data_IF_554276895891
#
_entry.id   IF_554276895891
#
_cell.length_a   1.000
_cell.length_b   1.000
_cell.length_c   1.000
_cell.angle_alpha   90.00
_cell.angle_beta   90.00
_cell.angle_gamma   90.00
#
_symmetry.space_group_name_H-M   'P 1'
#
loop_
_entity.id
_entity.type
_entity.pdbx_description
1 polymer ?
#
# COMPACT_ATOMS: atom_id res chain seq x y z
N UNK A 1 -1.94 11.58 6.69
CA UNK A 1 -1.56 11.02 5.26
C UNK A 1 -0.96 9.95 5.62
N UNK A 2 -0.99 8.37 5.41
CA UNK A 2 0.43 7.62 5.33
C UNK A 2 1.55 8.34 4.63
N UNK A 3 2.82 8.33 5.60
CA UNK A 3 3.95 8.91 5.29
C UNK A 3 4.52 7.67 4.03
N UNK A 4 4.08 6.41 4.04
CA UNK A 4 4.66 5.32 2.84
C UNK A 4 4.20 6.05 1.57
N UNK A 5 2.57 6.08 1.91
CA UNK A 5 2.20 6.30 0.22
C UNK A 5 1.94 7.08 -0.60
N UNK A 6 2.33 8.57 0.43
CA UNK A 6 2.47 10.15 0.04
C UNK A 6 4.10 10.04 -0.94
N UNK A 7 4.81 9.22 0.45
CA UNK A 7 6.02 9.10 -0.40
C UNK A 7 6.31 8.20 -1.94
N UNK A 8 5.64 7.22 -1.97
CA UNK A 8 5.41 6.18 -3.86
C UNK A 8 4.52 7.73 -4.23
N UNK A 9 3.60 8.13 -4.15
CA UNK A 9 3.11 9.29 -5.01
C UNK A 9 4.22 10.06 -5.20
N UNK A 10 4.80 10.79 -4.70
CA UNK A 10 6.05 11.75 -4.63
C UNK A 10 7.01 10.85 -5.93
N UNK A 11 7.19 9.92 -5.83
CA UNK A 11 8.17 9.48 -6.57
C UNK A 11 7.68 8.96 -7.65
N UNK A 12 6.15 8.87 -8.19
CA UNK A 12 5.75 9.26 -9.48
C UNK A 12 5.64 10.46 -10.02
N UNK A 13 5.55 11.24 -9.17
CA UNK A 13 5.55 12.74 -9.47
C UNK A 13 6.47 13.65 -10.30
N UNK A 14 8.14 12.77 -9.76
CA UNK A 14 9.52 12.93 -9.62
C UNK A 14 9.23 12.16 -11.32
N UNK A 15 9.07 10.62 -11.15
CA UNK A 15 8.98 10.62 -12.67
C UNK A 15 7.69 10.49 -13.77
N UNK A 16 7.27 11.98 -13.84
CA UNK A 16 5.93 12.32 -14.77
C UNK A 16 6.05 12.20 -15.82
N UNK A 17 7.31 12.58 -16.08
CA UNK A 17 7.73 12.69 -17.81
C UNK A 17 7.57 11.63 -18.54
N UNK A 18 7.86 10.28 -17.78
CA UNK A 18 7.87 8.91 -18.69
C UNK A 18 6.46 8.50 -18.90
N UNK A 19 5.61 8.95 -17.99
CA UNK A 19 3.80 9.02 -17.63
C UNK A 19 3.21 9.59 -18.85
N UNK A 20 3.94 11.21 -18.58
CA UNK A 20 3.45 11.77 -19.60
C UNK A 20 3.87 11.46 -21.47
N UNK A 21 4.75 10.99 -21.39
CA UNK A 21 4.85 10.21 -22.76
C UNK A 21 3.85 9.20 -22.79
N UNK A 22 3.56 8.00 -22.59
CA UNK A 22 2.89 7.25 -22.14
C UNK A 22 1.17 7.83 -23.01
N UNK A 23 0.72 8.48 -21.85
CA UNK A 23 -0.64 9.19 -21.62
C UNK A 23 -0.27 10.79 -21.06
N UNK A 24 0.00 11.79 -21.66
CA UNK A 24 -0.33 12.97 -20.80
C UNK A 24 -1.56 13.28 -19.44
N UNK A 25 -2.84 12.33 -19.45
CA UNK A 25 -3.57 12.35 -18.78
C UNK A 25 -2.87 12.01 -17.38
N UNK A 26 -2.16 10.85 -17.12
CA UNK A 26 -1.66 10.33 -16.49
C UNK A 26 -0.62 11.22 -15.47
N UNK A 27 0.65 11.87 -16.61
CA UNK A 27 0.94 12.64 -15.39
C UNK A 27 0.35 13.99 -14.47
N UNK A 28 -0.79 14.72 -15.70
CA UNK A 28 -2.12 15.62 -15.19
C UNK A 28 -2.59 14.81 -14.11
N UNK A 29 -3.39 13.51 -13.52
CA UNK A 29 -3.72 12.82 -12.86
C UNK A 29 -2.83 13.10 -11.18
N UNK A 30 -1.83 12.61 -11.92
CA UNK A 30 -0.71 12.78 -10.32
C UNK A 30 -0.43 13.75 -9.93
N UNK A 31 -0.43 14.76 -10.33
CA UNK A 31 0.00 16.09 -10.48
C UNK A 31 -1.19 16.72 -9.57
N UNK A 32 -2.39 16.25 -9.80
CA UNK A 32 -3.90 16.61 -8.98
C UNK A 32 -4.17 15.92 -7.67
N UNK A 33 -3.43 14.39 -7.83
CA UNK A 33 -3.73 14.10 -6.99
C UNK A 33 -2.38 14.64 -5.90
N UNK A 34 -1.27 14.90 -5.82
CA UNK A 34 -0.24 15.60 -5.33
C UNK A 34 -0.67 16.77 -4.47
N UNK A 35 -1.42 17.71 -5.41
CA UNK A 35 -1.95 18.76 -4.65
C UNK A 35 -3.24 18.52 -3.69
N UNK A 36 -4.12 17.51 -4.45
CA UNK A 36 -5.17 17.26 -3.24
C UNK A 36 -4.36 16.59 -1.95
N UNK A 37 -3.80 16.09 -1.57
CA UNK A 37 -2.88 15.43 -0.66
C UNK A 37 -2.27 16.69 0.17
N UNK A 38 -1.99 17.22 -0.43
CA UNK A 38 -1.19 18.58 -0.04
C UNK A 38 -2.25 19.33 1.21
N UNK A 39 -3.10 19.56 0.22
CA UNK A 39 -4.33 20.50 1.02
C UNK A 39 -5.50 19.90 1.77
N UNK A 40 -5.68 19.30 1.25
CA UNK A 40 -7.23 18.12 1.66
C UNK A 40 -6.58 16.96 3.26
N UNK A 41 -4.97 16.61 3.00
CA UNK A 41 -4.43 15.75 4.19
C UNK A 41 -5.46 14.15 4.09
N UNK A 42 -6.12 14.05 3.02
CA UNK A 42 -6.59 12.63 3.24
C UNK A 42 -5.61 11.70 3.73
N UNK A 43 -6.39 10.48 4.77
CA UNK A 43 -5.51 9.29 4.87
C UNK A 43 -5.53 8.56 3.73
N UNK A 44 -4.41 8.12 3.28
CA UNK A 44 -4.28 7.39 2.02
C UNK A 44 -3.38 5.88 2.52
N UNK A 45 -3.99 4.90 1.84
CA UNK A 45 -3.29 3.74 2.32
C UNK A 45 -2.60 3.27 0.92
N UNK A 46 -1.18 2.17 1.06
CA UNK A 46 -0.65 1.50 -0.52
C UNK A 46 -1.44 -0.02 -0.46
N UNK A 47 -2.70 -0.12 -1.24
CA UNK A 47 -2.91 -1.43 -2.01
C UNK A 47 -1.92 -1.76 -2.75
N UNK A 48 -0.74 -2.36 -2.51
CA UNK A 48 -0.03 -2.85 -3.11
C UNK A 48 -0.11 -4.57 -2.89
N UNK A 49 -0.42 -5.49 -1.54
CA UNK A 49 -0.41 -6.60 -1.08
C UNK A 49 -0.95 -7.61 -2.09
N UNK A 50 -0.81 -8.47 -3.08
CA UNK A 50 -1.57 -9.19 -3.15
C UNK A 50 -1.82 -10.38 -2.94
N UNK A 51 -3.36 -11.23 -2.91
CA UNK A 51 -3.85 -12.44 -2.37
C UNK A 51 -2.55 -13.11 -3.28
N UNK A 52 -1.96 -14.26 -1.94
CA UNK A 52 -0.91 -15.18 -2.64
C UNK A 52 -1.31 -16.43 -3.58
N UNK A 53 -2.83 -16.74 -4.17
CA UNK A 53 -3.07 -18.02 -4.38
C UNK A 53 -2.12 -18.83 -4.69
N UNK A 54 -2.20 -20.21 -5.96
CA UNK A 54 -1.33 -20.74 -5.93
C UNK A 54 0.12 -20.28 -7.07
N UNK A 55 1.05 -20.37 -5.76
CA UNK A 55 2.52 -19.55 -6.35
C UNK A 55 3.43 -20.43 -7.52
N UNK A 56 2.64 -21.25 -7.64
CA UNK A 56 2.96 -22.72 -8.49
C UNK A 56 2.89 -22.05 -9.86
N UNK A 57 1.56 -21.08 -10.12
CA UNK A 57 1.07 -20.28 -11.58
C UNK A 57 1.60 -19.17 -11.78
N UNK A 58 1.50 -18.87 -13.08
CA UNK A 58 1.77 -17.77 -13.07
C UNK A 58 0.46 -16.98 -13.03
N UNK A 59 0.70 -15.67 -12.75
CA UNK A 59 -0.76 -14.48 -12.46
C UNK A 59 -1.73 -14.94 -13.59
N UNK A 60 -1.90 -15.06 -14.48
CA UNK A 60 -2.87 -15.39 -15.77
C UNK A 60 -3.58 -16.75 -15.91
N UNK A 61 -2.54 -17.50 -14.85
CA UNK A 61 -3.49 -19.11 -14.74
C UNK A 61 -3.92 -19.55 -13.75
N UNK A 62 -4.22 -18.29 -13.06
CA UNK A 62 -4.94 -18.54 -11.32
C UNK A 62 -6.12 -17.76 -11.83
N UNK A 63 -7.24 -18.16 -10.50
CA UNK A 63 -8.74 -17.20 -10.90
C UNK A 63 -8.60 -16.08 -11.32
N UNK A 64 -9.23 -15.56 -12.52
CA UNK A 64 -8.68 -14.08 -12.99
C UNK A 64 -9.02 -13.33 -12.01
N UNK A 65 -9.98 -13.12 -11.54
CA UNK A 65 -10.93 -12.57 -10.37
C UNK A 65 -9.99 -12.38 -8.49
N UNK A 66 -8.95 -12.79 -8.90
CA UNK A 66 -8.54 -12.71 -7.54
C UNK A 66 -7.29 -11.52 -7.28
N UNK A 67 -6.41 -11.24 -8.43
CA UNK A 67 -5.58 -10.31 -8.73
C UNK A 67 -6.28 -8.89 -9.50
N UNK A 68 -6.17 -7.84 -8.85
CA UNK A 68 -6.96 -6.64 -9.35
C UNK A 68 -6.46 -6.45 -10.96
N UNK A 69 -7.94 -6.43 -11.61
CA UNK A 69 -7.50 -6.32 -13.02
C UNK A 69 -8.73 -5.26 -13.78
N UNK A 70 -8.71 -5.21 -15.23
CA UNK A 70 -9.75 -4.12 -15.27
C UNK A 70 -10.91 -4.86 -16.29
N UNK A 71 -11.63 -5.14 -15.76
CA UNK A 71 -12.86 -5.76 -16.20
C UNK A 71 -13.51 -4.79 -18.01
N UNK A 72 -13.41 -4.09 -17.51
CA UNK A 72 -14.15 -3.19 -18.34
C UNK A 72 -13.78 -1.84 -18.51
N UNK A 73 -13.79 -0.91 -20.07
CA UNK A 73 -13.74 0.56 -19.77
C UNK A 73 -15.19 0.90 -19.97
N UNK A 74 -15.11 2.19 -19.58
CA UNK A 74 -16.42 2.92 -19.68
C UNK A 74 -16.09 4.18 -20.33
N UNK A 75 -16.83 5.47 -20.79
CA UNK A 75 -16.81 6.83 -20.81
C UNK A 75 -16.37 7.37 -19.24
N UNK A 76 -16.86 6.67 -18.48
CA UNK A 76 -16.61 7.68 -16.80
C UNK A 76 -15.52 7.71 -16.37
N UNK A 77 -14.73 5.81 -16.55
CA UNK A 77 -13.82 5.42 -16.02
C UNK A 77 -13.50 3.65 -16.31
N UNK A 78 -12.83 2.82 -15.75
CA UNK A 78 -12.88 1.36 -15.81
C UNK A 78 -13.49 1.09 -14.53
N UNK A 79 -14.08 -0.33 -14.82
CA UNK A 79 -14.55 -1.07 -14.14
C UNK A 79 -13.35 -2.04 -13.64
N UNK A 80 -12.92 -2.30 -12.36
CA UNK A 80 -12.21 -3.30 -11.37
C UNK A 80 -12.83 -4.11 -10.79
N UNK A 81 -12.17 -5.14 -10.29
CA UNK A 81 -12.59 -6.68 -9.90
C UNK A 81 -10.80 -6.95 -9.27
N UNK A 82 -11.45 -7.87 -8.17
CA UNK A 82 -10.08 -8.53 -7.73
C UNK A 82 -9.89 -7.87 -5.79
N UNK A 83 -8.53 -8.50 -5.34
CA UNK A 83 -8.20 -8.34 -4.25
C UNK A 83 -7.09 -7.75 -3.31
N UNK A 84 -6.94 -7.02 -2.54
CA UNK A 84 -5.20 -6.34 -2.08
C UNK A 84 -6.04 -6.59 -0.33
N UNK A 85 -4.61 -6.98 0.17
CA UNK A 85 -4.02 -6.85 1.87
C UNK A 85 -3.86 -5.61 1.62
N UNK A 86 -4.49 -5.27 2.74
CA UNK A 86 -3.84 -3.89 3.05
C UNK A 86 -4.11 -3.73 4.47
N UNK A 87 -3.01 -2.18 5.26
CA UNK A 87 -3.16 -2.09 6.47
C UNK A 87 -4.61 -0.94 6.19
N UNK A 88 -4.53 -0.80 7.53
CA UNK A 88 -5.63 0.47 8.02
C UNK A 88 -7.15 0.58 6.68
N UNK A 89 -7.08 -0.16 5.85
CA UNK A 89 -7.76 -0.01 4.39
C UNK A 89 -9.16 0.74 4.63
N UNK A 90 -9.69 -0.29 5.85
CA UNK A 90 -11.02 -0.44 6.36
C UNK A 90 -11.35 1.32 7.12
N UNK A 91 -10.62 1.66 7.44
CA UNK A 91 -10.76 3.60 8.20
C UNK A 91 -10.21 4.94 7.24
N UNK A 92 -9.07 4.26 6.26
CA UNK A 92 -8.28 5.56 5.46
C UNK A 92 -10.01 5.98 4.23
N UNK A 93 -9.35 6.89 4.27
CA UNK A 93 -10.16 8.13 3.11
C UNK A 93 -10.04 7.17 1.61
N UNK A 94 -8.49 6.97 1.05
CA UNK A 94 -8.14 6.12 -0.11
C UNK A 94 -7.12 5.21 -0.08
N UNK A 95 -7.14 4.87 -1.33
CA UNK A 95 -5.91 3.54 -1.37
C UNK A 95 -5.14 4.16 -2.62
N UNK A 96 -4.15 4.33 -2.76
CA UNK A 96 -3.34 3.78 -3.85
C UNK A 96 -3.24 2.50 -4.49
N UNK A 97 -3.72 2.28 -4.93
CA UNK A 97 -3.56 0.62 -6.04
C UNK A 97 -2.81 0.56 -6.83
N UNK A 98 -1.61 -0.45 -6.43
CA UNK A 98 -1.02 -0.86 -7.72
C UNK A 98 -0.70 -2.07 -7.89
N UNK A 99 -0.59 -2.76 -8.68
CA UNK A 99 -0.14 -4.18 -8.92
C UNK A 99 1.34 -4.24 -8.57
N UNK A 100 1.59 -5.82 -7.75
CA UNK A 100 2.83 -6.31 -7.12
C UNK A 100 3.39 -7.67 -7.90
N UNK A 101 3.29 -7.76 -8.59
CA UNK A 101 3.36 -8.90 -10.55
C UNK A 101 4.78 -8.47 -10.54
N UNK A 102 5.64 -9.75 -10.78
CA UNK A 102 7.04 -8.77 -11.26
C UNK A 102 6.44 -9.83 -12.93
N UNK A 103 7.36 -9.25 -13.17
CA UNK A 103 7.62 -9.95 -15.14
C UNK A 103 6.68 -9.36 -15.82
N UNK A 104 6.92 -7.83 -16.01
CA UNK A 104 6.32 -7.28 -16.97
C UNK A 104 6.27 -6.72 -18.44
N UNK A 105 6.99 -7.99 -18.40
CA UNK A 105 7.47 -8.22 -19.79
C UNK A 105 6.65 -9.16 -20.91
N UNK A 106 5.10 -9.79 -20.03
CA UNK A 106 4.48 -10.65 -21.02
C UNK A 106 3.09 -9.44 -21.11
N UNK A 107 2.79 -9.33 -22.12
CA UNK A 107 1.52 -8.69 -22.80
C UNK A 107 0.08 -9.09 -22.48
N UNK A 108 0.02 -10.30 -22.14
CA UNK A 108 -1.09 -10.60 -21.03
C UNK A 108 -1.07 -10.22 -19.95
N UNK A 109 -0.40 -10.24 -19.20
CA UNK A 109 -0.32 -9.36 -18.10
C UNK A 109 -1.20 -7.44 -17.84
N UNK A 110 -1.59 -7.33 -19.11
CA UNK A 110 -1.66 -5.91 -19.58
C UNK A 110 -3.02 -5.22 -18.81
N UNK A 111 -3.94 -6.48 -18.41
CA UNK A 111 -5.30 -5.78 -17.76
C UNK A 111 -4.96 -6.00 -16.59
N UNK A 112 -3.24 -6.23 -15.64
CA UNK A 112 -3.68 -6.26 -14.34
C UNK A 112 -2.45 -4.88 -13.91
N UNK A 113 -2.04 -4.52 -15.23
CA UNK A 113 -0.85 -3.46 -15.50
C UNK A 113 -1.60 -2.06 -15.36
N UNK A 114 -2.32 -1.95 -13.92
CA UNK A 114 -2.62 -0.41 -13.87
C UNK A 114 -2.22 -0.09 -12.53
N UNK A 115 -2.54 1.41 -11.98
CA UNK A 115 -2.36 2.07 -11.12
C UNK A 115 -3.29 3.23 -10.80
N UNK A 116 -4.24 3.06 -9.46
CA UNK A 116 -4.81 4.04 -9.67
C UNK A 116 -5.65 4.76 -8.05
N UNK A 117 -6.11 5.50 -7.85
CA UNK A 117 -6.75 5.83 -6.02
C UNK A 117 -8.21 5.40 -6.36
N UNK A 118 -8.68 4.57 -5.22
CA UNK A 118 -9.46 4.09 -4.94
C UNK A 118 -10.25 4.44 -3.39
N UNK A 119 -11.44 5.02 -3.99
CA UNK A 119 -11.88 6.01 -2.71
C UNK A 119 -12.73 4.59 -1.76
N UNK A 120 -12.10 4.24 -0.52
CA UNK A 120 -12.79 3.22 0.37
C UNK A 120 -14.12 2.99 0.72
N UNK A 121 -15.20 4.25 0.17
CA UNK A 121 -16.35 4.01 0.57
C UNK A 121 -16.88 4.00 -1.14
N UNK A 122 -16.28 3.76 -1.96
CA UNK A 122 -16.77 3.45 -3.50
C UNK A 122 -17.74 2.47 -3.30
N UNK A 123 -18.67 2.35 -4.34
CA UNK A 123 -19.69 1.28 -4.61
C UNK A 123 -18.88 0.30 -5.14
N UNK A 124 -18.86 -0.99 -4.28
CA UNK A 124 -18.33 -2.39 -4.84
C UNK A 124 -16.86 -2.55 -4.01
N UNK A 125 -16.85 -1.62 -3.12
CA UNK A 125 -15.64 -1.70 -2.14
C UNK A 125 -15.94 -2.89 -1.13
N UNK A 126 -15.76 -3.98 -0.65
CA UNK A 126 -16.05 -4.25 1.00
C UNK A 126 -14.55 -4.91 1.38
N UNK A 127 -14.79 -4.75 2.72
CA UNK A 127 -13.42 -5.14 3.95
C UNK A 127 -13.74 -5.97 4.67
N UNK A 128 -12.89 -7.20 4.44
CA UNK A 128 -13.03 -8.48 5.66
C UNK A 128 -11.30 -8.00 6.35
N UNK A 129 -12.33 -7.20 7.63
CA UNK A 129 -10.71 -6.85 8.55
C UNK A 129 -10.78 -8.19 9.69
N UNK A 130 -9.05 -8.05 10.37
CA UNK A 130 -9.16 -8.73 10.99
C UNK A 130 -9.24 -8.30 12.47
N UNK A 131 -9.72 -9.05 13.50
CA UNK A 131 -9.79 -8.50 14.53
C UNK A 131 -8.73 -7.93 15.43
N UNK A 132 -9.53 -6.25 15.54
CA UNK A 132 -8.41 -5.48 16.22
C UNK A 132 -8.08 -5.98 18.39
N UNK A 133 -6.96 -5.85 18.34
CA UNK A 133 -6.51 -6.08 19.82
C UNK A 133 -7.73 -5.16 20.88
N UNK A 134 -7.73 -3.67 20.64
CA UNK A 134 -8.00 -3.05 21.38
C UNK A 134 -9.66 -3.28 21.84
N UNK A 135 -9.64 -3.00 23.31
CA UNK A 135 -10.98 -3.36 24.44
C UNK A 135 -10.37 -4.86 24.36
N UNK A 136 -9.75 -6.11 24.33
CA UNK A 136 -9.78 -7.38 23.99
C UNK A 136 -9.32 -8.03 24.78
N UNK A 137 -7.74 -7.64 24.93
CA UNK A 137 -6.74 -8.08 25.76
C UNK A 137 -6.30 -7.02 27.03
N UNK A 138 -5.86 -7.84 28.38
CA UNK A 138 -5.51 -7.00 29.34
C UNK A 138 -4.63 -5.94 29.07
N UNK A 139 -4.39 -4.40 29.22
CA UNK A 139 -3.89 -3.83 28.96
C UNK A 139 -2.31 -3.64 29.62
N UNK A 140 -1.93 -4.75 30.59
CA UNK A 140 -0.59 -5.06 31.45
C UNK A 140 -0.10 -5.67 30.40
N UNK A 141 -0.61 -7.22 29.34
CA UNK A 141 0.30 -7.49 28.56
C UNK A 141 0.48 -7.08 27.09
N UNK A 142 -0.75 -6.08 27.06
CA UNK A 142 -0.68 -5.59 25.11
C UNK A 142 -0.98 -4.02 25.38
N UNK A 143 0.18 -3.19 25.97
CA UNK A 143 -0.16 -1.61 26.33
C UNK A 143 -0.01 -0.96 25.10
N UNK A 144 0.77 -1.49 24.28
CA UNK A 144 0.94 -0.81 22.59
C UNK A 144 -0.36 -1.21 21.85
N UNK A 145 -0.54 -2.68 21.79
CA UNK A 145 -1.43 -2.70 20.99
C UNK A 145 -3.16 -2.56 20.83
N UNK A 146 -2.94 -2.37 22.29
CA UNK A 146 -4.41 -1.41 23.04
C UNK A 146 -4.95 0.11 22.17
N UNK A 147 -3.59 0.72 22.01
CA UNK A 147 -3.61 2.34 22.00
C UNK A 147 -3.24 2.31 20.23
N UNK A 148 -2.62 1.82 19.60
CA UNK A 148 -2.12 1.81 18.46
C UNK A 148 -1.99 0.57 17.54
N UNK A 149 -3.83 0.09 17.26
CA UNK A 149 -3.71 -1.03 16.62
C UNK A 149 -4.03 -0.76 15.11
N UNK A 150 -3.17 -1.11 14.67
CA UNK A 150 -3.55 -0.97 12.81
C UNK A 150 -4.08 -2.30 12.31
N UNK A 151 -5.37 -2.02 12.13
CA UNK A 151 -6.56 -3.43 11.58
C UNK A 151 -5.88 -3.64 10.10
N UNK A 152 -5.24 -4.59 9.46
CA UNK A 152 -4.93 -5.39 8.49
C UNK A 152 -6.60 -5.60 8.19
N UNK A 153 -6.73 -5.68 6.48
CA UNK A 153 -7.88 -6.04 5.71
C UNK A 153 -7.68 -6.58 4.30
N UNK A 154 -8.28 -7.49 3.95
CA UNK A 154 -8.83 -7.94 2.94
C UNK A 154 -9.64 -6.74 2.24
N UNK A 155 -8.64 -6.07 1.31
CA UNK A 155 -10.12 -5.25 0.68
C UNK A 155 -10.73 -6.30 -1.08
N UNK A 156 -11.82 -6.39 -1.20
CA UNK A 156 -12.26 -6.83 -1.68
C UNK A 156 -13.16 -6.01 -2.92
N UNK A 157 -12.45 -6.07 -4.38
CA UNK A 157 -13.20 -4.74 -5.05
C UNK A 157 -13.94 -5.74 -6.29
N UNK A 158 -15.32 -5.09 -5.67
CA UNK A 158 -16.27 -6.12 -7.09
C UNK A 158 -17.01 -5.04 -7.87
N UNK A 159 -16.45 -5.28 -9.01
CA UNK A 159 -16.44 -4.58 -10.14
C UNK A 159 -16.77 -2.65 -9.64
N UNK A 160 -16.05 -2.19 -8.97
CA UNK A 160 -15.31 -0.96 -8.87
C UNK A 160 -15.33 -0.16 -9.95
N UNK A 161 -16.21 1.21 -9.92
CA UNK A 161 -15.78 2.09 -10.83
C UNK A 161 -14.55 2.87 -10.63
N UNK A 162 -13.71 3.02 -11.27
CA UNK A 162 -12.73 3.94 -10.61
C UNK A 162 -12.69 5.17 -11.78
N UNK A 163 -12.61 6.46 -11.58
CA UNK A 163 -12.88 7.18 -12.81
C UNK A 163 -11.56 7.74 -13.37
N UNK A 164 -11.82 7.71 -14.43
CA UNK A 164 -10.46 8.55 -15.56
C UNK A 164 -9.54 9.28 -15.00
N UNK A 165 -9.90 10.29 -14.07
CA UNK A 165 -9.19 11.11 -13.05
C UNK A 165 -8.44 11.06 -11.74
N UNK A 166 -8.71 9.23 -11.65
CA UNK A 166 -7.70 8.78 -10.55
C UNK A 166 -7.26 7.52 -11.20
N UNK A 167 -7.17 7.68 -12.39
CA UNK A 167 -5.90 6.26 -12.96
C UNK A 167 -4.68 7.24 -12.72
N UNK A 168 -4.01 6.69 -12.57
CA UNK A 168 -2.53 6.81 -12.99
C UNK A 168 -1.33 6.02 -13.91
N UNK A 169 -2.11 5.12 -13.90
CA UNK A 169 -1.93 4.29 -15.41
C UNK A 169 -2.62 3.64 -15.67
N UNK A 170 -2.96 2.85 -16.81
CA UNK A 170 -3.32 1.90 -17.36
C UNK A 170 -3.16 1.43 -18.78
N UNK A 171 -3.63 -0.35 -18.68
CA UNK A 171 -2.57 -1.19 -19.62
C UNK A 171 -1.63 -0.96 -20.25
N UNK A 172 -0.43 -0.76 -19.42
CA UNK A 172 1.14 -0.27 -19.79
C UNK A 172 1.91 -0.93 -18.85
N UNK A 173 2.10 -2.08 -19.41
CA UNK A 173 3.17 -3.20 -18.66
C UNK A 173 4.58 -2.26 -18.40
N UNK A 174 5.33 -1.58 -19.16
CA UNK A 174 6.26 -0.77 -19.23
C UNK A 174 6.17 0.23 -18.01
N UNK A 175 4.86 0.73 -17.85
CA UNK A 175 4.59 1.72 -16.68
C UNK A 175 4.36 1.22 -15.59
N UNK A 176 4.28 0.14 -15.54
CA UNK A 176 4.17 -0.62 -14.22
C UNK A 176 5.22 -0.98 -13.55
N UNK A 177 5.95 -1.45 -14.85
CA UNK A 177 8.15 -1.78 -14.39
C UNK A 177 8.26 -0.59 -14.02
N UNK A 178 8.35 0.36 -14.27
CA UNK A 178 8.78 1.60 -13.47
C UNK A 178 8.41 1.88 -12.48
N UNK A 179 7.22 1.59 -12.15
CA UNK A 179 6.59 1.88 -11.11
C UNK A 179 7.28 1.69 -10.10
N UNK A 180 7.25 0.33 -10.13
CA UNK A 180 8.09 -1.22 -9.41
C UNK A 180 9.28 -0.64 -9.30
N UNK A 181 10.08 -0.12 -10.19
CA UNK A 181 11.36 0.21 -9.83
C UNK A 181 11.63 1.30 -9.10
N UNK A 182 10.79 2.20 -9.53
CA UNK A 182 11.03 3.73 -8.98
C UNK A 182 10.46 4.04 -6.99
N UNK A 183 9.43 3.04 -7.12
CA UNK A 183 8.13 3.75 -6.22
C UNK A 183 8.72 3.76 -4.51
N UNK A 184 9.86 2.65 -4.21
CA UNK A 184 10.74 3.04 -2.94
C UNK A 184 11.70 4.42 -2.89
N UNK A 185 11.49 4.68 -4.08
CA UNK A 185 12.43 5.62 -3.34
C UNK A 185 12.32 6.95 -2.80
N UNK A 186 11.33 7.38 -2.40
CA UNK A 186 10.93 8.18 -1.54
C UNK A 186 10.32 7.63 -0.03
N UNK A 187 9.69 6.17 -0.33
CA UNK A 187 8.83 5.60 1.11
C UNK A 187 9.82 4.99 1.26
N UNK A 188 11.24 4.51 1.01
CA UNK A 188 11.70 3.92 2.21
C UNK A 188 12.51 4.87 3.17
N UNK A 189 12.48 6.03 2.51
CA UNK A 189 12.65 6.99 3.95
C UNK A 189 12.11 7.31 5.25
N UNK A 190 10.76 7.10 5.42
CA UNK A 190 9.79 7.16 6.23
C UNK A 190 10.15 5.82 7.29
N UNK A 191 10.05 4.52 6.48
CA UNK A 191 10.47 3.20 6.75
C UNK A 191 11.50 3.56 7.99
N UNK A 192 12.76 3.66 7.11
CA UNK A 192 14.15 3.90 8.15
C UNK A 192 13.85 4.58 9.27
N UNK A 193 13.07 5.39 8.93
CA UNK A 193 13.03 6.22 10.43
C UNK A 193 12.39 5.92 11.59
N UNK A 194 10.84 5.19 10.92
CA UNK A 194 9.91 4.54 12.21
C UNK A 194 10.38 3.30 12.59
N UNK A 195 11.58 2.10 12.08
CA UNK A 195 12.50 1.51 12.21
C UNK A 195 13.15 1.79 13.06
N UNK A 196 13.77 3.22 13.36
CA UNK A 196 14.99 3.76 14.29
C UNK A 196 14.37 4.27 16.03
N UNK A 197 12.96 4.67 15.55
CA UNK A 197 12.50 5.05 16.80
C UNK A 197 12.06 4.14 17.27
N UNK A 198 11.51 2.44 17.00
CA UNK A 198 11.31 1.29 17.24
C UNK A 198 11.95 0.85 17.69
N UNK A 199 13.54 0.72 17.24
CA UNK A 199 15.03 0.21 17.47
C UNK A 199 15.13 1.41 19.11
N UNK A 200 15.19 2.66 19.08
CA UNK A 200 15.92 3.42 20.13
C UNK A 200 14.60 2.61 21.72
N UNK A 201 13.24 2.27 21.11
CA UNK A 201 12.58 1.98 22.30
C UNK A 201 12.57 0.60 23.07
N UNK A 202 12.96 -0.11 21.82
CA UNK A 202 13.56 -1.22 22.24
C UNK A 202 14.79 -1.85 23.00
N UNK A 203 15.43 -1.25 22.63
CA UNK A 203 17.26 -1.07 23.54
C UNK A 203 16.72 -0.40 24.46
N UNK A 204 16.03 0.82 24.51
CA UNK A 204 15.92 1.36 26.35
C UNK A 204 14.75 0.68 26.81
N UNK A 205 14.32 -0.24 26.35
CA UNK A 205 13.82 -0.98 27.58
C UNK A 205 14.36 -2.72 27.67
N UNK A 206 15.21 -2.69 26.79
CA UNK A 206 16.39 -3.58 27.06
C UNK A 206 17.56 -3.76 28.07
N UNK A 207 18.19 -2.42 27.80
CA UNK A 207 18.88 -1.27 29.08
C UNK A 207 17.90 -1.61 29.94
N UNK A 208 16.88 -1.07 30.21
CA UNK A 208 16.10 -0.71 31.45
C UNK A 208 16.32 -2.08 32.10
N UNK A 209 15.98 -3.29 31.73
CA UNK A 209 15.52 -4.68 31.91
C UNK A 209 16.75 -5.62 32.40
N UNK A 210 17.86 -5.20 32.07
CA UNK A 210 19.49 -5.43 31.96
C UNK A 210 20.01 -5.19 33.75
N UNK A 211 19.78 -3.70 33.54
CA UNK A 211 20.05 -2.74 34.95
C UNK A 211 19.29 -3.25 36.35
N UNK A 212 17.38 -3.50 36.06
CA UNK A 212 16.89 -3.98 37.05
C UNK A 212 17.58 -5.48 37.37
N UNK A 213 17.99 -6.72 36.26
CA UNK A 213 18.31 -7.28 36.87
C UNK A 213 19.70 -7.81 37.40
N UNK A 214 20.35 -7.08 37.44
CA UNK A 214 21.68 -6.69 37.51
C UNK A 214 22.95 -7.56 36.38
N UNK A 215 22.67 -8.01 35.45
CA UNK A 215 22.92 -8.42 34.06
C UNK A 215 24.17 -7.23 33.39
N UNK A 216 23.76 -6.29 33.81
CA UNK A 216 24.61 -4.93 33.18
C UNK A 216 26.12 -5.04 33.53
N UNK A 217 26.24 -5.93 34.53
CA UNK A 217 27.82 -5.85 34.85
C UNK A 217 28.28 -7.25 34.47
N UNK A 218 28.17 -8.22 33.79
CA UNK A 218 28.38 -9.17 33.26
C UNK A 218 29.29 -8.63 31.80
N UNK A 219 29.87 -9.10 31.76
CA UNK A 219 30.90 -9.14 30.30
C UNK A 219 30.10 -8.80 28.89
N UNK A 220 29.69 -10.34 28.52
CA UNK A 220 28.78 -10.37 27.51
C UNK A 220 27.73 -9.84 27.18
N UNK A 221 27.00 -8.75 28.12
CA UNK A 221 26.05 -7.87 28.26
C UNK A 221 26.70 -6.53 27.71
N UNK A 222 27.93 -6.48 27.96
CA UNK A 222 28.78 -4.97 28.02
C UNK A 222 29.11 -4.78 26.29
N UNK A 223 29.26 -5.90 25.86
CA UNK A 223 29.98 -6.37 23.90
C UNK A 223 28.41 -5.97 23.32
#
# INVERSE_FOLDING_TARGET
VGDETIGEMWSLWDGKEILNEIDPRFAENIEKHIHTAIKLDPFHVSANTDPKGDRSKAPQDQDPDMLVHVVKETDAGIIIRGAKYETAASYSNQAFLKPTIANWGNSELSDYALGCIVKMNAPGVKHICRTGFAGRAPNADYPLSNKVDEIDTLMILDDVLVPWEDILFYQHTRAASFIRATLHRYSAFPFVQRTLSYADLIIGAALWNVKQTGLDKQQAVQE
#
